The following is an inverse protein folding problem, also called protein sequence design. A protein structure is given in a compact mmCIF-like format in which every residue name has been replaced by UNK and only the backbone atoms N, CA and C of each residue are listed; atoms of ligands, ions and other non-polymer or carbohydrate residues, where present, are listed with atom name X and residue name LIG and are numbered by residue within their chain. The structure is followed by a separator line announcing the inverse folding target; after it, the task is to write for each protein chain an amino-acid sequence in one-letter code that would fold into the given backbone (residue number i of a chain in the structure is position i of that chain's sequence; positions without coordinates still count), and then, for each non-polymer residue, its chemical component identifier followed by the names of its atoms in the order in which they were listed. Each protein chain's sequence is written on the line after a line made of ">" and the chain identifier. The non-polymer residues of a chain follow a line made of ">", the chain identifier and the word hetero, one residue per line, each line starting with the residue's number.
data_IF_631026373190
#
_entry.id   IF_631026373190
#
_cell.length_a   1.000
_cell.length_b   1.000
_cell.length_c   1.000
_cell.angle_alpha   90.00
_cell.angle_beta   90.00
_cell.angle_gamma   90.00
#
_symmetry.space_group_name_H-M   'P 1'
#
loop_
_entity.id
_entity.type
_entity.pdbx_description
1 polymer ?
#
# COMPACT_ATOMS: atom_id res chain seq x y z
N UNK A 1 -13.60 -28.51 37.44
CA UNK A 1 -13.55 -28.55 38.84
C UNK A 1 -15.11 -27.56 39.19
N UNK A 2 -15.63 -28.39 40.17
CA UNK A 2 -17.29 -27.43 40.36
C UNK A 2 -17.10 -26.58 41.78
N UNK A 3 -17.70 -25.80 41.74
CA UNK A 3 -17.74 -24.74 42.41
C UNK A 3 -18.14 -25.37 43.51
N UNK A 4 -17.91 -25.70 45.23
CA UNK A 4 -18.79 -25.48 46.52
C UNK A 4 -19.58 -24.29 46.91
N UNK A 5 -21.04 -24.59 47.12
CA UNK A 5 -21.83 -23.35 46.81
C UNK A 5 -21.63 -22.79 48.27
N UNK A 6 -20.87 -23.23 49.30
CA UNK A 6 -20.18 -22.96 50.34
C UNK A 6 -18.93 -21.66 50.47
N UNK A 7 -18.34 -21.80 49.37
CA UNK A 7 -16.86 -21.50 49.15
C UNK A 7 -17.29 -19.74 49.51
N UNK A 8 -18.24 -18.94 49.02
CA UNK A 8 -18.77 -17.97 49.06
C UNK A 8 -18.91 -17.53 50.53
N UNK A 9 -19.21 -17.69 51.18
CA UNK A 9 -19.39 -17.72 52.73
C UNK A 9 -17.97 -17.60 53.93
N UNK A 10 -16.85 -18.12 52.96
CA UNK A 10 -15.70 -17.88 53.68
C UNK A 10 -14.79 -16.91 52.97
N UNK A 11 -15.33 -16.07 51.69
CA UNK A 11 -14.65 -14.68 51.33
C UNK A 11 -14.75 -13.63 52.01
N UNK A 12 -13.38 -13.21 52.81
CA UNK A 12 -13.18 -12.40 53.49
C UNK A 12 -13.38 -10.79 52.19
N UNK A 13 -13.71 -10.04 52.60
CA UNK A 13 -14.30 -8.64 51.46
C UNK A 13 -12.47 -8.16 51.60
N UNK A 14 -12.42 -7.98 50.41
CA UNK A 14 -10.69 -7.38 49.89
C UNK A 14 -11.06 -6.10 50.84
N UNK A 15 -10.37 -5.75 51.87
CA UNK A 15 -9.92 -4.32 51.86
C UNK A 15 -9.32 -3.62 51.26
N UNK A 16 -9.80 -2.27 50.58
CA UNK A 16 -9.18 -1.89 50.03
C UNK A 16 -7.79 -1.36 50.38
N UNK A 17 -6.87 -1.94 49.60
CA UNK A 17 -5.44 -1.68 49.55
C UNK A 17 -5.19 -0.13 49.94
N UNK A 18 -4.77 0.64 51.12
CA UNK A 18 -4.53 1.68 51.14
C UNK A 18 -3.98 2.19 50.29
N UNK A 19 -4.57 3.70 49.92
CA UNK A 19 -4.34 4.00 47.85
C UNK A 19 -2.56 4.03 48.68
N UNK A 20 -2.11 4.21 47.39
CA UNK A 20 -0.44 4.51 48.02
C UNK A 20 -0.25 6.09 47.95
N UNK A 21 0.34 6.54 48.96
CA UNK A 21 0.25 7.72 49.61
C UNK A 21 1.28 8.72 48.43
N UNK A 22 0.75 9.09 47.27
CA UNK A 22 1.17 9.92 46.02
C UNK A 22 1.46 10.97 46.98
N UNK A 23 3.21 11.31 46.75
CA UNK A 23 3.36 12.35 47.57
C UNK A 23 3.72 13.89 47.29
N UNK A 24 2.35 14.61 47.62
CA UNK A 24 2.06 15.47 47.42
C UNK A 24 3.03 16.55 46.71
N UNK A 25 3.11 16.59 45.18
CA UNK A 25 4.34 17.50 44.55
C UNK A 25 4.32 18.59 45.11
N UNK A 26 5.47 19.63 45.23
CA UNK A 26 5.15 20.72 45.71
C UNK A 26 4.79 21.33 44.52
N UNK A 27 3.31 22.34 44.98
CA UNK A 27 2.85 23.36 44.13
C UNK A 27 4.05 23.87 42.48
N UNK A 28 5.05 24.09 42.81
CA UNK A 28 5.69 24.52 41.58
C UNK A 28 6.20 22.97 40.69
N UNK A 29 6.32 21.93 41.40
CA UNK A 29 6.28 20.54 40.83
C UNK A 29 5.09 20.09 39.48
N UNK A 30 4.26 20.38 40.18
CA UNK A 30 2.58 20.32 39.64
C UNK A 30 2.50 21.16 38.16
N UNK A 31 3.02 22.74 38.37
CA UNK A 31 2.62 23.59 37.47
C UNK A 31 3.87 23.19 36.27
N UNK A 32 4.99 23.25 36.97
CA UNK A 32 5.81 22.48 35.76
C UNK A 32 5.39 21.15 34.78
N UNK A 33 4.97 20.20 35.86
CA UNK A 33 4.48 19.08 35.04
C UNK A 33 3.31 19.41 33.72
N UNK A 34 2.24 20.25 34.16
CA UNK A 34 1.22 20.48 33.26
C UNK A 34 1.73 21.29 32.43
N UNK A 35 2.49 22.53 32.68
CA UNK A 35 3.26 23.36 31.54
C UNK A 35 4.02 22.33 30.98
N UNK A 36 4.69 20.99 30.99
CA UNK A 36 5.40 20.38 29.98
C UNK A 36 4.07 19.09 29.46
N UNK A 37 2.90 19.03 29.88
CA UNK A 37 2.15 18.44 29.27
C UNK A 37 1.60 19.01 28.41
N UNK A 38 1.12 20.50 28.49
CA UNK A 38 0.44 21.48 27.82
C UNK A 38 0.98 21.61 26.63
N UNK A 39 2.79 22.03 27.23
CA UNK A 39 3.95 21.50 25.39
C UNK A 39 3.59 20.52 24.42
N UNK A 40 3.77 19.06 25.64
CA UNK A 40 3.71 18.49 24.57
C UNK A 40 2.19 18.13 24.04
N UNK A 41 0.84 18.34 24.96
CA UNK A 41 -0.17 18.38 23.81
C UNK A 41 0.13 19.57 22.59
N UNK A 42 0.26 20.88 23.04
CA UNK A 42 0.60 21.75 22.03
C UNK A 42 1.87 21.07 20.58
N UNK A 43 2.45 20.65 21.12
CA UNK A 43 3.49 19.91 19.87
C UNK A 43 2.64 18.89 19.50
N UNK A 44 1.81 17.98 20.21
CA UNK A 44 1.16 16.89 19.39
C UNK A 44 -0.13 17.60 18.92
N UNK A 45 -0.58 18.56 19.13
CA UNK A 45 -1.96 19.39 18.35
C UNK A 45 -1.56 20.74 17.57
N UNK A 46 -0.37 21.04 17.52
CA UNK A 46 0.29 21.09 15.87
C UNK A 46 0.54 20.05 15.28
N UNK A 47 -1.06 20.25 14.77
CA UNK A 47 -0.77 18.93 13.32
C UNK A 47 -0.18 19.43 12.09
N UNK A 48 -0.05 19.45 11.31
CA UNK A 48 0.72 19.17 10.14
C UNK A 48 0.35 20.53 9.82
N UNK A 49 0.48 21.81 9.42
CA UNK A 49 0.51 23.27 9.41
C UNK A 49 -0.63 22.75 7.42
N UNK A 50 -1.70 23.64 7.28
CA UNK A 50 -2.28 23.76 6.32
C UNK A 50 -1.36 24.50 5.26
N UNK A 51 -0.08 24.76 5.78
CA UNK A 51 1.32 24.81 4.61
C UNK A 51 2.03 23.86 4.67
N UNK A 52 1.81 22.66 5.08
CA UNK A 52 2.63 21.07 4.40
C UNK A 52 3.92 21.38 3.82
N UNK A 53 4.73 21.74 3.83
CA UNK A 53 5.92 22.02 3.22
C UNK A 53 5.25 21.85 1.45
N UNK A 54 5.93 21.98 0.67
CA UNK A 54 5.51 21.59 -0.47
C UNK A 54 6.98 20.38 -1.07
N UNK A 55 6.16 18.93 -1.59
CA UNK A 55 7.31 18.25 -1.00
C UNK A 55 8.28 18.54 -2.01
N UNK A 56 9.45 18.10 -1.31
CA UNK A 56 11.03 18.05 -2.35
C UNK A 56 11.57 17.80 -3.13
N UNK A 57 10.76 16.55 -3.53
CA UNK A 57 11.01 16.01 -4.90
C UNK A 57 10.18 16.89 -6.17
N UNK A 58 10.64 16.99 -7.36
CA UNK A 58 10.06 17.86 -8.25
C UNK A 58 8.73 16.79 -9.03
N UNK A 59 8.88 15.40 -8.67
CA UNK A 59 7.67 15.05 -9.63
C UNK A 59 6.84 14.94 -8.42
N UNK A 60 6.64 14.52 -7.34
CA UNK A 60 5.56 15.18 -6.44
C UNK A 60 4.65 16.17 -6.86
N UNK A 61 5.43 17.46 -7.15
CA UNK A 61 5.11 18.48 -7.68
C UNK A 61 3.69 18.30 -8.68
N UNK A 62 4.61 17.60 -9.63
CA UNK A 62 3.70 17.60 -11.12
C UNK A 62 2.74 16.50 -10.64
N UNK A 63 2.57 15.69 -9.64
CA UNK A 63 1.48 14.82 -9.96
C UNK A 63 0.50 15.81 -8.60
N UNK A 64 0.82 16.36 -7.52
CA UNK A 64 0.22 16.78 -7.22
C UNK A 64 -0.30 17.85 -7.63
N UNK A 65 -0.19 18.95 -8.82
CA UNK A 65 -0.68 19.96 -9.54
C UNK A 65 -1.67 19.25 -10.72
N UNK A 66 -1.51 17.91 -10.95
CA UNK A 66 -2.37 16.87 -11.91
C UNK A 66 -3.48 16.61 -10.79
N UNK A 67 -3.99 16.84 -9.83
CA UNK A 67 -4.60 16.44 -8.75
C UNK A 67 -4.76 14.67 -8.35
N UNK A 68 -2.99 14.19 -8.29
CA UNK A 68 -2.83 12.42 -8.28
C UNK A 68 -2.55 12.15 -6.89
N UNK A 69 -2.66 11.51 -5.89
CA UNK A 69 -2.83 10.92 -4.98
C UNK A 69 -0.90 10.69 -4.57
N UNK A 70 -0.54 11.98 -4.12
CA UNK A 70 0.88 11.70 -3.44
C UNK A 70 1.18 11.47 -2.04
N UNK A 71 2.28 10.85 -1.52
CA UNK A 71 2.32 10.78 0.15
C UNK A 71 3.33 11.95 0.51
N UNK A 72 2.55 11.92 1.71
CA UNK A 72 3.81 13.22 2.26
C UNK A 72 4.29 12.85 3.43
N UNK A 73 3.99 12.00 3.96
CA UNK A 73 4.78 11.41 5.58
C UNK A 73 5.69 10.47 5.46
N UNK A 74 6.88 10.49 4.82
CA UNK A 74 7.70 9.21 4.90
C UNK A 74 8.71 9.15 6.41
N UNK A 75 8.25 8.13 6.79
CA UNK A 75 9.38 7.47 7.43
C UNK A 75 10.18 7.49 6.79
N UNK A 76 11.46 7.80 7.04
CA UNK A 76 12.82 7.31 7.20
C UNK A 76 13.13 6.02 6.20
N UNK A 77 13.08 5.57 5.12
CA UNK A 77 12.91 4.45 4.60
C UNK A 77 14.82 3.40 4.85
N UNK A 78 14.66 2.77 5.66
CA UNK A 78 16.07 2.24 5.74
C UNK A 78 16.50 1.30 4.66
N UNK A 79 15.02 0.66 3.47
CA UNK A 79 15.51 -0.35 2.36
C UNK A 79 15.31 0.38 1.33
N UNK A 80 15.97 0.26 0.18
CA UNK A 80 15.69 0.92 -0.92
C UNK A 80 15.06 -0.21 -1.71
N UNK A 81 13.74 0.19 -2.43
CA UNK A 81 12.71 -0.55 -3.22
C UNK A 81 13.31 -1.12 -4.03
N UNK A 82 14.01 -2.05 -5.11
CA UNK A 82 14.22 -2.49 -5.63
C UNK A 82 13.54 -3.00 -6.54
N UNK A 83 12.91 -4.17 -5.79
CA UNK A 83 11.85 -4.60 -6.78
C UNK A 83 10.65 -4.08 -7.32
N UNK A 84 10.24 -2.88 -6.81
CA UNK A 84 9.67 -2.15 -7.21
C UNK A 84 10.10 -1.11 -8.44
N UNK A 85 11.58 -0.55 -8.61
CA UNK A 85 12.51 -0.22 -9.40
C UNK A 85 12.82 -1.45 -10.55
N UNK A 86 12.85 -2.78 -10.21
CA UNK A 86 13.36 -3.38 -11.43
C UNK A 86 12.15 -3.92 -12.00
N UNK A 87 10.52 -4.19 -11.58
CA UNK A 87 9.41 -4.63 -12.06
C UNK A 87 9.43 -3.41 -13.04
N UNK A 88 8.93 -1.63 -12.72
CA UNK A 88 8.91 -1.36 -13.07
C UNK A 88 10.01 -0.52 -14.58
N UNK A 89 11.29 -1.13 -14.15
CA UNK A 89 12.38 -1.27 -15.70
C UNK A 89 11.45 -2.18 -16.52
N UNK A 90 11.11 -3.72 -16.22
CA UNK A 90 11.11 -4.23 -16.65
C UNK A 90 9.45 -4.76 -17.35
N UNK A 91 8.90 -3.60 -17.07
CA UNK A 91 7.51 -3.11 -17.55
C UNK A 91 7.50 -2.47 -18.68
N UNK A 92 8.11 -0.97 -18.48
CA UNK A 92 8.87 0.11 -19.44
C UNK A 92 9.62 -0.80 -20.60
N UNK A 93 10.91 -1.74 -19.96
CA UNK A 93 11.65 -1.86 -21.36
C UNK A 93 10.22 -2.73 -21.68
N UNK A 94 9.67 -3.80 -21.68
CA UNK A 94 9.00 -4.60 -22.43
C UNK A 94 7.74 -3.58 -23.35
N UNK A 95 7.24 -2.94 -22.71
CA UNK A 95 6.43 -2.16 -23.44
C UNK A 95 6.47 -1.11 -24.27
N UNK A 96 8.30 -1.13 -24.05
CA UNK A 96 8.54 0.13 -25.32
C UNK A 96 8.96 -0.77 -26.40
N UNK A 97 9.57 -1.85 -26.57
CA UNK A 97 10.24 -3.01 -27.53
C UNK A 97 8.82 -2.89 -28.02
N UNK A 98 7.45 -3.20 -27.56
CA UNK A 98 6.34 -3.69 -28.26
C UNK A 98 5.80 -2.84 -29.02
N UNK A 99 5.94 -1.73 -28.37
CA UNK A 99 4.84 -0.38 -29.22
C UNK A 99 5.25 -0.24 -31.05
N UNK A 100 6.41 -0.55 -31.32
CA UNK A 100 6.55 -0.57 -32.55
C UNK A 100 5.81 -1.28 -33.20
N UNK A 101 5.17 -3.20 -32.90
CA UNK A 101 4.73 -4.03 -33.27
C UNK A 101 3.69 -4.09 -32.27
N UNK A 102 2.83 -2.91 -31.71
CA UNK A 102 2.00 -3.65 -30.79
C UNK A 102 0.31 -4.33 -30.76
N UNK A 103 0.21 -4.27 -32.30
CA UNK A 103 -1.11 -5.32 -32.36
C UNK A 103 -0.39 -6.27 -32.54
N UNK A 104 1.15 -6.49 -33.06
CA UNK A 104 1.55 -8.41 -33.14
C UNK A 104 1.57 -8.96 -31.97
N UNK A 105 2.37 -8.26 -31.11
CA UNK A 105 3.14 -8.57 -29.92
C UNK A 105 2.18 -8.99 -28.79
N UNK A 106 0.91 -8.17 -29.14
CA UNK A 106 -0.24 -8.24 -28.05
C UNK A 106 -1.39 -9.35 -28.18
N UNK A 107 -0.94 -9.84 -29.67
CA UNK A 107 -1.89 -10.87 -30.02
C UNK A 107 -1.08 -11.94 -29.70
N UNK A 108 0.12 -12.23 -29.68
CA UNK A 108 1.00 -13.26 -29.51
C UNK A 108 0.86 -13.18 -28.36
N UNK A 109 1.29 -12.39 -27.37
CA UNK A 109 1.56 -12.49 -25.95
C UNK A 109 0.61 -12.22 -25.04
N UNK A 110 -0.12 -11.26 -25.17
CA UNK A 110 -1.78 -10.85 -24.08
C UNK A 110 -2.05 -12.25 -24.09
N UNK A 111 -3.12 -11.69 -22.67
CA UNK A 111 -3.94 -12.91 -22.69
C UNK A 111 -5.73 -12.68 -23.35
N UNK A 112 -5.29 -13.62 -23.83
CA UNK A 112 -6.58 -14.19 -24.55
C UNK A 112 -7.75 -14.83 -23.93
N UNK A 113 -9.20 -14.39 -23.54
CA UNK A 113 -9.65 -15.52 -22.58
C UNK A 113 -9.83 -16.83 -23.25
N UNK A 114 -10.85 -16.67 -24.86
CA UNK A 114 -10.68 -18.36 -25.25
C UNK A 114 -10.22 -18.87 -25.52
N UNK A 115 -8.89 -18.51 -25.39
CA UNK A 115 -7.26 -19.48 -25.90
C UNK A 115 -6.32 -18.86 -24.58
N UNK A 116 -6.80 -18.93 -23.27
CA UNK A 116 -6.16 -19.44 -22.21
C UNK A 116 -4.23 -19.88 -22.01
N UNK A 117 -4.96 -20.85 -22.32
CA UNK A 117 -3.82 -22.17 -22.37
C UNK A 117 -2.39 -22.07 -23.61
N UNK A 118 -2.49 -20.48 -24.54
CA UNK A 118 -1.87 -20.41 -25.81
C UNK A 118 -0.57 -20.51 -24.96
N UNK A 119 0.56 -20.86 -25.79
CA UNK A 119 2.42 -20.52 -24.95
C UNK A 119 2.21 -21.49 -24.04
N UNK A 120 1.33 -22.42 -23.59
CA UNK A 120 1.70 -23.46 -22.38
C UNK A 120 1.06 -22.24 -20.71
N UNK A 121 0.16 -21.84 -21.17
CA UNK A 121 -0.47 -20.46 -20.09
C UNK A 121 0.89 -19.55 -19.76
N UNK A 122 2.27 -19.28 -20.84
CA UNK A 122 2.61 -18.18 -20.46
C UNK A 122 2.41 -16.77 -20.33
N UNK A 123 0.84 -16.81 -21.47
CA UNK A 123 -0.31 -15.03 -21.84
C UNK A 123 -0.41 -14.95 -20.28
N UNK A 124 -0.28 -15.71 -19.22
CA UNK A 124 -1.05 -14.92 -17.75
C UNK A 124 0.67 -14.19 -17.40
N UNK A 125 1.35 -14.76 -17.65
CA UNK A 125 2.50 -13.55 -16.73
C UNK A 125 3.23 -12.91 -17.82
N UNK A 126 3.22 -13.15 -19.51
CA UNK A 126 3.44 -12.27 -20.13
C UNK A 126 2.07 -10.59 -20.47
N UNK A 127 0.86 -10.82 -20.40
CA UNK A 127 0.16 -9.80 -20.63
C UNK A 127 0.23 -8.92 -19.67
N UNK A 128 0.64 -9.31 -18.29
CA UNK A 128 1.31 -8.10 -17.22
C UNK A 128 2.31 -7.11 -17.93
N UNK A 129 3.23 -7.54 -18.48
CA UNK A 129 3.83 -5.98 -19.19
C UNK A 129 3.52 -5.79 -20.37
N UNK A 130 2.70 -5.90 -21.21
CA UNK A 130 1.79 -5.27 -22.51
C UNK A 130 1.59 -4.13 -22.06
N UNK A 131 1.35 -3.04 -22.41
CA UNK A 131 0.29 -1.95 -22.08
C UNK A 131 0.11 -1.23 -23.96
N UNK A 132 -1.49 -0.76 -23.18
CA UNK A 132 -1.89 -0.44 -24.97
C UNK A 132 -1.72 0.98 -25.59
N UNK A 133 -0.54 1.89 -24.68
CA UNK A 133 -0.17 2.82 -25.23
C UNK A 133 0.61 3.61 -24.03
N UNK A 134 1.37 5.11 -24.39
CA UNK A 134 2.30 5.01 -23.40
C UNK A 134 1.41 5.56 -22.40
N UNK A 135 0.17 6.27 -22.54
CA UNK A 135 -0.67 6.64 -21.39
C UNK A 135 -1.06 5.80 -20.38
N UNK A 136 -1.47 4.31 -20.53
CA UNK A 136 -1.55 3.22 -19.93
C UNK A 136 -0.53 2.90 -19.49
N UNK A 137 0.51 3.17 -19.83
CA UNK A 137 1.70 2.97 -19.32
C UNK A 137 2.26 3.48 -18.04
N UNK A 138 2.27 4.93 -18.30
CA UNK A 138 2.63 5.88 -17.63
C UNK A 138 1.70 5.74 -16.08
N UNK A 139 0.52 5.74 -16.59
CA UNK A 139 -0.48 5.55 -15.18
C UNK A 139 -0.29 4.44 -14.56
N UNK A 140 0.37 2.95 -14.94
CA UNK A 140 0.60 1.81 -14.04
C UNK A 140 1.82 1.63 -13.24
N UNK A 141 2.36 2.33 -14.15
CA UNK A 141 4.22 3.31 -13.27
C UNK A 141 4.12 4.13 -12.23
N UNK A 142 2.94 4.94 -12.43
CA UNK A 142 2.88 5.67 -11.17
C UNK A 142 2.32 5.83 -10.57
N UNK A 143 1.01 4.88 -10.28
CA UNK A 143 0.57 4.02 -9.41
C UNK A 143 1.67 3.30 -8.65
N UNK A 144 2.54 2.37 -9.55
CA UNK A 144 3.33 1.17 -8.83
C UNK A 144 4.47 2.05 -7.78
N UNK A 145 5.52 3.27 -8.73
CA UNK A 145 6.05 3.91 -8.01
C UNK A 145 5.43 4.80 -6.49
N UNK A 146 4.01 5.40 -6.87
CA UNK A 146 3.45 5.96 -5.59
C UNK A 146 2.94 4.88 -4.32
N UNK A 147 2.48 4.41 -4.56
CA UNK A 147 2.16 2.99 -3.22
C UNK A 147 2.94 1.41 -3.75
N UNK A 148 4.02 1.14 -4.26
CA UNK A 148 4.84 0.25 -4.23
C UNK A 148 5.88 -0.22 -3.19
N UNK A 149 6.35 1.52 -3.38
CA UNK A 149 7.70 1.59 -2.33
C UNK A 149 6.96 1.07 -0.71
N UNK A 150 6.19 1.54 -0.28
CA UNK A 150 5.62 1.32 0.74
C UNK A 150 5.48 -0.12 1.27
N UNK A 151 4.93 -0.75 0.21
CA UNK A 151 3.85 -1.98 0.03
C UNK A 151 5.71 -2.95 0.03
N UNK A 152 6.36 -2.73 -0.58
CA UNK A 152 7.34 -3.26 -0.68
C UNK A 152 8.75 -3.56 0.63
N UNK A 153 8.19 -2.20 0.93
CA UNK A 153 8.82 -2.36 2.58
C UNK A 153 8.31 -2.96 3.54
N UNK A 154 6.81 -2.75 3.63
CA UNK A 154 6.02 -3.36 4.64
C UNK A 154 6.59 -5.51 4.30
N UNK A 155 6.04 -5.79 3.12
CA UNK A 155 6.19 -6.80 2.76
C UNK A 155 7.21 -7.85 2.70
N UNK A 156 8.64 -7.40 2.71
CA UNK A 156 9.56 -7.25 1.97
C UNK A 156 9.65 -7.89 0.04
N UNK A 157 11.21 -7.65 -0.25
CA UNK A 157 10.96 -7.47 -1.93
C UNK A 157 10.00 -9.45 -2.28
N UNK A 158 10.25 -10.36 -2.06
CA UNK A 158 10.22 -11.53 -2.24
C UNK A 158 8.54 -11.77 -2.56
N UNK A 159 8.02 -11.10 -1.16
CA UNK A 159 6.67 -10.89 -0.48
C UNK A 159 5.78 -10.59 -1.34
N UNK A 160 6.22 -9.32 -1.52
CA UNK A 160 6.04 -8.25 -2.65
C UNK A 160 5.38 -8.44 -3.95
N UNK A 161 6.53 -9.50 -4.70
CA UNK A 161 6.35 -9.70 -5.93
C UNK A 161 5.93 -11.02 -5.81
N UNK A 162 5.67 -11.77 -4.96
CA UNK A 162 4.24 -12.64 -4.94
C UNK A 162 3.07 -12.21 -5.18
N UNK A 163 2.68 -11.27 -4.20
CA UNK A 163 1.34 -11.14 -4.22
C UNK A 163 1.08 -9.96 -5.27
N UNK A 164 2.11 -9.38 -5.77
CA UNK A 164 1.59 -9.02 -7.58
C UNK A 164 1.35 -10.07 -8.19
N UNK A 165 2.04 -10.76 -8.31
CA UNK A 165 1.46 -12.00 -8.96
C UNK A 165 0.77 -13.20 -9.05
N UNK A 166 -0.17 -13.25 -7.47
CA UNK A 166 -0.92 -13.83 -7.64
C UNK A 166 -1.87 -13.00 -7.58
N UNK A 167 -1.84 -11.84 -7.47
CA UNK A 167 -3.61 -10.87 -7.81
C UNK A 167 -3.32 -10.57 -9.61
N UNK A 168 -2.34 -10.51 -9.98
CA UNK A 168 -2.43 -10.23 -11.65
C UNK A 168 -2.95 -11.66 -12.09
N UNK A 169 -3.04 -13.19 -11.43
CA UNK A 169 -3.56 -14.78 -12.12
C UNK A 169 -4.75 -14.33 -11.52
N UNK A 170 -4.68 -14.08 -10.46
CA UNK A 170 -6.55 -13.80 -10.27
C UNK A 170 -7.36 -13.12 -10.79
N UNK A 171 -6.86 -12.06 -11.19
CA UNK A 171 -7.62 -11.25 -12.06
C UNK A 171 -7.74 -11.47 -13.71
N UNK A 172 -6.53 -12.42 -14.11
CA UNK A 172 -6.67 -12.88 -15.16
C UNK A 172 -7.80 -14.11 -15.03
N UNK A 173 -8.02 -14.71 -14.40
CA UNK A 173 -9.07 -15.66 -13.76
C UNK A 173 -10.73 -15.28 -13.82
N UNK A 174 -10.48 -14.18 -13.22
CA UNK A 174 -11.86 -13.44 -13.07
C UNK A 174 -12.09 -12.85 -14.36
N UNK A 175 -11.15 -12.30 -15.14
CA UNK A 175 -11.73 -12.03 -16.11
C UNK A 175 -11.95 -13.19 -17.42
N UNK A 176 -10.92 -14.03 -17.22
CA UNK A 176 -11.84 -14.95 -18.29
C UNK A 176 -12.95 -15.31 -18.11
N UNK A 177 -13.54 -16.08 -16.35
CA UNK A 177 -14.66 -16.14 -15.66
C UNK A 177 -15.98 -15.30 -16.29
N UNK A 178 -15.46 -14.42 -16.86
CA UNK A 178 -16.56 -13.10 -17.11
C UNK A 178 -17.16 -12.67 -18.44
N UNK A 179 -15.85 -13.37 -19.26
CA UNK A 179 -16.20 -13.23 -20.50
C UNK A 179 -15.12 -14.84 -21.33
N UNK A 180 -15.52 -15.98 -21.16
CA UNK A 180 -14.73 -17.29 -21.27
C UNK A 180 -14.26 -17.08 -22.98
N UNK A 181 -15.29 -16.41 -23.94
CA UNK A 181 -15.68 -16.91 -25.08
C UNK A 181 -14.79 -15.28 -25.97
N UNK A 182 -14.25 -14.18 -25.14
CA UNK A 182 -13.66 -13.27 -25.61
C UNK A 182 -12.36 -13.56 -26.25
N UNK A 183 -12.18 -12.89 -27.64
CA UNK A 183 -11.17 -12.76 -28.57
C UNK A 183 -10.20 -11.30 -28.34
N UNK A 184 -10.82 -10.52 -27.72
CA UNK A 184 -9.87 -9.36 -27.61
C UNK A 184 -8.99 -9.55 -26.37
N UNK A 185 -7.64 -9.52 -26.25
CA UNK A 185 -6.93 -9.58 -25.43
C UNK A 185 -7.01 -9.07 -24.52
N UNK A 186 -6.66 -9.18 -23.01
CA UNK A 186 -6.51 -8.80 -21.81
C UNK A 186 -4.80 -8.40 -21.73
N UNK A 187 -4.26 -7.34 -21.57
CA UNK A 187 -3.21 -6.56 -21.02
C UNK A 187 -2.88 -5.47 -20.02
N UNK A 188 -1.75 -5.79 -19.50
CA UNK A 188 -1.43 -4.56 -18.70
C UNK A 188 -1.48 -5.00 -16.94
N UNK A 189 -0.12 -4.29 -16.38
CA UNK A 189 -0.02 -4.32 -15.30
C UNK A 189 -1.15 -3.91 -13.97
N UNK A 190 -2.16 -3.23 -14.31
CA UNK A 190 -3.12 -3.14 -13.44
C UNK A 190 -4.06 -3.93 -12.45
N UNK A 191 -4.21 -5.20 -12.99
CA UNK A 191 -4.46 -6.21 -11.91
C UNK A 191 -3.82 -6.03 -10.89
N UNK A 192 -2.26 -6.45 -10.81
CA UNK A 192 -1.64 -6.31 -9.74
C UNK A 192 -1.40 -4.92 -9.14
N UNK A 193 -1.50 -3.74 -9.46
CA UNK A 193 -1.49 -2.85 -9.43
C UNK A 193 -2.41 -1.73 -8.17
N UNK A 194 -3.82 -2.68 -8.66
CA UNK A 194 -4.66 -2.44 -7.60
C UNK A 194 -4.81 -3.32 -6.67
N UNK A 195 -4.00 -4.44 -6.58
CA UNK A 195 -3.57 -5.08 -4.99
C UNK A 195 -2.45 -3.89 -4.35
N UNK A 196 -1.91 -3.75 -4.86
CA UNK A 196 -0.58 -3.24 -3.93
C UNK A 196 -1.62 -1.74 -3.55
N UNK A 197 -2.28 -0.92 -4.60
CA UNK A 197 -3.24 0.12 -3.87
C UNK A 197 -4.00 -0.27 -2.94
N UNK A 198 -4.62 -1.65 -2.60
CA UNK A 198 -5.59 -2.04 -2.08
C UNK A 198 -4.76 -2.57 -0.64
N UNK A 199 -4.18 -3.25 -0.76
CA UNK A 199 -3.07 -3.58 0.26
C UNK A 199 -2.53 -2.28 1.05
N UNK A 200 -2.16 -1.66 0.52
CA UNK A 200 -1.69 0.18 0.84
C UNK A 200 -2.76 1.17 1.80
N UNK A 201 -4.37 0.71 1.57
CA UNK A 201 -5.43 0.99 1.95
C UNK A 201 -5.52 0.94 3.05
N UNK A 202 -5.58 -0.23 3.15
CA UNK A 202 -5.42 -0.97 4.29
C UNK A 202 -4.41 -1.60 5.56
N UNK A 203 -3.05 -1.03 5.30
CA UNK A 203 -2.06 -1.19 6.31
C UNK A 203 -1.95 0.07 6.54
N UNK A 204 -1.76 1.11 6.03
CA UNK A 204 -1.76 2.35 6.39
C UNK A 204 -2.71 3.76 6.18
N UNK A 205 -3.73 3.31 6.90
CA UNK A 205 -4.92 3.73 6.63
C UNK A 205 -5.07 5.72 7.85
N UNK A 206 -3.84 5.48 7.82
CA UNK A 206 -3.82 7.43 8.94
C UNK A 206 -2.47 7.75 8.03
N UNK A 207 -2.10 7.47 6.94
CA UNK A 207 -1.38 8.61 5.50
C UNK A 207 -2.16 9.23 5.00
N UNK A 208 -1.93 10.58 5.11
CA UNK A 208 -3.01 11.31 4.35
C UNK A 208 -2.37 10.92 2.57
N UNK A 209 -3.05 10.82 2.15
CA UNK A 209 -3.17 10.89 0.61
C UNK A 209 -3.76 12.46 0.15
N UNK A 210 -3.07 13.17 -0.27
CA UNK A 210 -3.39 14.85 -0.30
C UNK A 210 -3.53 14.88 -1.62
N UNK A 211 -4.44 15.60 -2.45
CA UNK A 211 -4.69 16.57 -3.50
C UNK A 211 -4.00 17.95 -3.61
N UNK A 212 -3.06 18.25 -4.08
CA UNK A 212 -2.75 19.67 -4.13
C UNK A 212 -3.32 20.53 -5.39
#
# INVERSE_FOLDING_TARGET
>A
IWFDAHEADTLVPRQPEPEPVVPELPQKAREMLAIAEVERLSKQAEGPDLDSAAPEESWKQIAGFLGMPVEFDEPQEQRKPWATWLLSAATICISLLAFPNLREVVQRFGLIPAQATRLDGLTFATSFFLHAGSIHLAGNMYFLQAFGHAVEHFLRPLCYLVLIALAALIGDLAHIALDPRSQTPCIGASGGIADVIMFYALNFPRMRLAFL
#
